data_IF_510599692326
#
_entry.id   IF_510599692326
#
_cell.length_a   1.000
_cell.length_b   1.000
_cell.length_c   1.000
_cell.angle_alpha   90.00
_cell.angle_beta   90.00
_cell.angle_gamma   90.00
#
_symmetry.space_group_name_H-M   'P 1'
#
loop_
_entity.id
_entity.type
_entity.pdbx_description
1 polymer ?
#
# COMPACT_ATOMS: atom_id res chain seq x y z
N UNK A 1 0.15 -6.80 -7.87
CA UNK A 1 1.17 -5.84 -8.83
C UNK A 1 0.68 -4.68 -8.67
N UNK A 2 -0.75 -4.22 -8.21
CA UNK A 2 -1.64 -3.01 -8.41
C UNK A 2 -1.16 -2.04 -7.30
N UNK A 3 -1.02 -2.28 -6.11
CA UNK A 3 -0.90 -2.17 -4.73
C UNK A 3 0.52 -0.87 -4.92
N UNK A 4 1.97 -1.41 -4.57
CA UNK A 4 2.85 -1.12 -5.31
C UNK A 4 2.62 0.48 -6.28
N UNK A 5 2.11 0.20 -7.36
CA UNK A 5 2.17 1.17 -8.30
C UNK A 5 1.07 2.28 -7.77
N UNK A 6 0.14 2.30 -7.07
CA UNK A 6 -0.57 3.22 -6.40
C UNK A 6 -0.15 3.38 -5.28
N UNK A 7 0.70 3.13 -4.85
CA UNK A 7 1.66 4.02 -3.66
C UNK A 7 2.27 4.36 -4.32
N UNK A 8 3.08 4.15 -5.45
CA UNK A 8 4.30 5.12 -6.09
C UNK A 8 3.51 6.30 -6.79
N UNK A 9 2.79 6.14 -7.45
CA UNK A 9 1.68 7.67 -7.48
C UNK A 9 0.69 8.36 -6.41
N UNK A 10 1.50 7.94 -5.00
CA UNK A 10 0.79 8.54 -4.59
C UNK A 10 1.54 9.16 -3.65
N UNK A 11 2.76 8.90 -3.31
CA UNK A 11 3.65 8.74 -2.31
C UNK A 11 5.10 9.22 -3.11
N UNK A 12 5.51 8.09 -4.44
CA UNK A 12 6.65 7.98 -4.91
C UNK A 12 7.16 9.43 -5.20
N UNK A 13 8.70 9.70 -5.68
CA UNK A 13 9.23 10.26 -5.91
C UNK A 13 9.12 10.84 -7.48
N UNK A 14 8.74 9.82 -8.28
CA UNK A 14 8.28 9.78 -9.75
C UNK A 14 7.31 9.13 -10.11
N UNK A 15 6.55 8.61 -11.18
CA UNK A 15 5.43 7.80 -11.82
C UNK A 15 6.71 6.93 -12.22
N UNK A 16 5.64 5.91 -12.03
CA UNK A 16 6.43 4.70 -14.05
C UNK A 16 6.04 5.19 -14.94
N UNK A 17 6.77 4.97 -15.56
CA UNK A 17 6.39 5.39 -17.51
C UNK A 17 5.81 4.32 -18.02
N UNK A 18 5.03 4.29 -18.99
CA UNK A 18 4.75 3.54 -19.43
C UNK A 18 4.82 2.14 -20.10
N UNK A 19 6.63 2.10 -20.41
CA UNK A 19 7.39 1.39 -20.61
C UNK A 19 7.58 0.39 -18.95
N UNK A 20 7.87 0.81 -18.11
CA UNK A 20 8.08 0.58 -16.90
C UNK A 20 7.21 -0.22 -16.17
N UNK A 21 5.42 0.45 -16.07
CA UNK A 21 4.58 -0.50 -15.87
C UNK A 21 3.94 -1.52 -16.84
N UNK A 22 4.53 -1.53 -17.85
CA UNK A 22 4.31 -2.44 -19.05
C UNK A 22 5.26 -3.88 -18.18
N UNK A 23 6.57 -3.82 -18.18
CA UNK A 23 7.77 -4.42 -17.39
C UNK A 23 7.15 -5.00 -16.41
N UNK A 24 6.88 -4.22 -15.55
CA UNK A 24 6.51 -4.28 -13.95
C UNK A 24 4.62 -5.82 -14.35
N UNK A 25 3.68 -5.03 -14.83
CA UNK A 25 2.96 -5.94 -14.79
C UNK A 25 3.32 -7.29 -15.47
N UNK A 26 4.39 -7.31 -16.98
CA UNK A 26 5.11 -8.96 -17.25
C UNK A 26 5.84 -9.50 -16.25
N UNK A 27 6.30 -9.17 -14.73
CA UNK A 27 6.96 -9.41 -13.84
C UNK A 27 6.04 -9.79 -13.24
N UNK A 28 5.20 -9.95 -12.83
CA UNK A 28 4.26 -10.33 -11.82
C UNK A 28 3.48 -11.51 -12.61
N UNK A 29 3.34 -11.20 -14.08
CA UNK A 29 2.03 -12.16 -14.66
C UNK A 29 3.06 -13.47 -15.08
N UNK A 30 4.51 -13.48 -15.57
CA UNK A 30 5.83 -14.24 -15.16
C UNK A 30 5.61 -15.11 -13.81
N UNK A 31 5.56 -14.54 -12.69
CA UNK A 31 5.92 -14.67 -11.18
C UNK A 31 4.74 -15.42 -10.78
N UNK A 32 3.39 -14.85 -11.10
CA UNK A 32 1.95 -15.85 -10.80
C UNK A 32 1.53 -17.16 -11.60
N UNK A 33 2.16 -17.51 -13.12
CA UNK A 33 2.30 -18.34 -13.48
C UNK A 33 3.31 -19.32 -13.01
N UNK A 34 4.47 -19.11 -12.49
CA UNK A 34 5.12 -19.74 -12.03
C UNK A 34 4.83 -20.32 -9.96
N UNK A 35 4.02 -19.87 -9.92
CA UNK A 35 3.34 -19.99 -8.47
C UNK A 35 1.84 -21.24 -8.93
N UNK A 36 1.88 -21.25 -10.57
CA UNK A 36 0.84 -22.13 -10.43
C UNK A 36 -0.62 -21.78 -10.62
N UNK A 37 -0.66 -20.23 -10.19
CA UNK A 37 -1.84 -19.53 -10.27
C UNK A 37 -2.27 -19.18 -12.16
N UNK A 38 -3.39 -19.83 -12.45
CA UNK A 38 -4.33 -19.83 -13.61
C UNK A 38 -5.05 -18.80 -13.63
N UNK A 39 -5.16 -18.03 -15.19
CA UNK A 39 -5.77 -17.11 -15.82
C UNK A 39 -5.12 -15.39 -15.59
N UNK A 40 -3.79 -15.46 -15.26
CA UNK A 40 -3.35 -14.61 -14.70
C UNK A 40 -3.47 -13.25 -15.65
N UNK A 41 -3.79 -12.34 -15.08
CA UNK A 41 -4.33 -10.88 -16.08
C UNK A 41 -2.98 -10.45 -17.19
N UNK A 42 -3.58 -10.14 -18.46
CA UNK A 42 -2.09 -9.89 -18.95
C UNK A 42 -1.79 -8.41 -19.15
N UNK A 43 -2.47 -7.65 -18.79
CA UNK A 43 -2.20 -5.67 -18.65
C UNK A 43 -2.10 -5.80 -17.22
N UNK A 44 -1.63 -3.89 -17.27
CA UNK A 44 -1.96 -3.79 -15.58
C UNK A 44 -2.84 -3.29 -15.60
N UNK A 45 -3.69 -2.85 -16.89
CA UNK A 45 -4.98 -1.79 -16.58
C UNK A 45 -6.09 -3.36 -15.93
N UNK A 46 -6.03 -4.75 -16.62
CA UNK A 46 -6.32 -5.71 -16.24
C UNK A 46 -6.13 -6.25 -14.52
N UNK A 47 -4.97 -6.32 -14.40
CA UNK A 47 -4.48 -6.16 -13.04
C UNK A 47 -5.28 -5.22 -11.95
N UNK A 48 -5.47 -4.24 -12.30
CA UNK A 48 -6.24 -3.39 -11.50
C UNK A 48 -7.97 -3.60 -11.23
N UNK A 49 -8.30 -3.72 -12.51
CA UNK A 49 -9.62 -4.51 -12.66
C UNK A 49 -10.07 -5.87 -11.82
N UNK A 50 -8.95 -6.81 -11.82
CA UNK A 50 -9.22 -7.51 -11.30
C UNK A 50 -8.65 -7.41 -9.59
N UNK A 51 -8.23 -6.74 -9.15
CA UNK A 51 -7.76 -6.29 -7.72
C UNK A 51 -9.30 -5.76 -7.63
N UNK A 52 -9.60 -4.78 -7.99
CA UNK A 52 -10.83 -3.70 -7.58
C UNK A 52 -12.26 -5.13 -7.52
N UNK A 53 -12.48 -5.52 -8.16
CA UNK A 53 -13.42 -6.30 -8.40
C UNK A 53 -13.39 -7.35 -7.50
N UNK A 54 -12.22 -7.69 -6.74
CA UNK A 54 -12.62 -8.98 -6.14
C UNK A 54 -11.98 -8.23 -4.83
N UNK A 55 -11.70 -6.74 -4.38
CA UNK A 55 -12.25 -6.48 -3.65
C UNK A 55 -13.54 -6.05 -2.90
N UNK A 56 -14.16 -5.39 -3.94
CA UNK A 56 -15.54 -5.30 -4.26
C UNK A 56 -16.50 -6.18 -3.59
N UNK A 57 -16.29 -7.62 -3.90
CA UNK A 57 -16.71 -8.91 -3.85
C UNK A 57 -16.85 -9.16 -2.67
N UNK A 58 -15.22 -9.29 -2.16
CA UNK A 58 -14.34 -10.32 -1.08
C UNK A 58 -14.67 -9.11 0.30
N UNK A 59 -14.37 -8.26 0.00
CA UNK A 59 -13.80 -7.34 1.23
C UNK A 59 -14.55 -7.04 2.62
N UNK A 60 -14.95 -8.05 3.31
CA UNK A 60 -16.10 -8.25 4.53
C UNK A 60 -14.81 -7.86 5.89
N UNK A 61 -16.34 -7.80 6.67
CA UNK A 61 -15.27 -7.73 8.23
C UNK A 61 -15.11 -9.04 8.34
N UNK A 62 -13.70 -9.97 8.81
CA UNK A 62 -13.37 -10.95 9.32
C UNK A 62 -13.06 -10.51 10.58
N UNK A 63 -13.09 -11.57 11.68
CA UNK A 63 -12.43 -11.53 12.98
C UNK A 63 -10.95 -12.02 13.06
N UNK A 64 -10.98 -13.17 12.01
CA UNK A 64 -8.83 -13.24 11.56
C UNK A 64 -8.23 -11.72 11.08
N UNK A 65 -8.92 -12.05 10.13
CA UNK A 65 -8.68 -10.67 9.59
C UNK A 65 -8.01 -9.19 10.47
N UNK A 66 -8.68 -9.29 11.17
CA UNK A 66 -9.18 -8.26 12.14
C UNK A 66 -7.76 -8.21 13.29
N UNK A 67 -7.49 -9.75 13.95
CA UNK A 67 -6.41 -9.94 14.81
C UNK A 67 -5.16 -9.93 14.03
N UNK A 68 -4.90 -10.12 12.55
CA UNK A 68 -4.06 -10.28 12.04
C UNK A 68 -3.36 -8.59 11.48
N UNK A 69 -4.39 -8.07 11.54
CA UNK A 69 -4.47 -6.61 11.34
C UNK A 69 -3.73 -5.77 12.84
N UNK A 70 -4.33 -5.99 13.74
CA UNK A 70 -3.78 -5.85 15.19
C UNK A 70 -2.38 -6.11 15.71
N UNK A 71 -2.07 -7.49 15.22
CA UNK A 71 -0.93 -7.95 15.59
C UNK A 71 0.29 -7.22 14.55
N UNK A 72 0.16 -6.76 13.49
CA UNK A 72 0.72 -6.44 11.83
C UNK A 72 1.15 -5.26 12.94
N UNK A 73 -0.31 -3.97 13.20
CA UNK A 73 0.40 -2.86 13.65
C UNK A 73 0.76 -2.95 14.96
N UNK A 74 0.80 -3.66 15.99
CA UNK A 74 1.46 -3.77 17.10
C UNK A 74 3.21 -4.03 16.86
N UNK A 75 3.21 -4.85 15.23
CA UNK A 75 4.61 -5.20 15.02
C UNK A 75 5.13 -3.88 15.27
N UNK A 76 4.85 -3.02 13.84
CA UNK A 76 5.28 -2.25 13.47
C UNK A 76 5.27 -1.17 14.99
N UNK A 77 4.68 -0.51 15.79
CA UNK A 77 4.85 -0.30 16.49
C UNK A 77 6.01 -0.20 17.68
N UNK A 78 6.57 -2.09 17.58
CA UNK A 78 7.65 -2.49 18.55
C UNK A 78 8.99 -2.00 18.17
N UNK A 79 9.00 -1.58 16.95
CA UNK A 79 10.02 -0.98 15.67
C UNK A 79 10.70 0.07 16.34
N UNK A 80 10.10 0.80 17.35
CA UNK A 80 9.81 2.30 18.13
C UNK A 80 9.55 2.01 19.78
N UNK A 81 10.31 3.58 20.03
CA UNK A 81 10.75 3.52 21.88
C UNK A 81 9.07 3.62 22.00
N UNK A 82 8.68 3.12 23.36
CA UNK A 82 7.14 2.90 23.62
C UNK A 82 6.30 4.15 23.48
N UNK A 83 6.92 5.59 23.77
CA UNK A 83 6.38 7.02 23.63
C UNK A 83 5.63 6.86 22.10
N UNK A 84 6.62 6.65 21.01
CA UNK A 84 5.91 6.66 19.76
C UNK A 84 5.12 5.69 19.24
N UNK A 85 4.51 4.80 19.90
CA UNK A 85 3.84 3.21 19.09
C UNK A 85 2.95 3.56 19.37
N UNK A 86 1.98 4.69 19.62
CA UNK A 86 0.61 5.09 19.82
C UNK A 86 0.58 6.35 18.51
N UNK A 87 1.77 6.94 18.12
CA UNK A 87 1.84 7.90 16.81
C UNK A 87 1.82 6.55 15.27
N UNK A 88 2.89 5.82 15.86
CA UNK A 88 3.13 4.91 14.66
C UNK A 88 1.57 4.11 14.25
N UNK A 89 0.92 3.53 15.32
CA UNK A 89 -0.54 3.10 15.12
C UNK A 89 -1.11 3.97 14.42
N UNK A 90 -1.43 5.46 14.55
CA UNK A 90 -2.41 6.00 14.29
C UNK A 90 -1.48 6.48 12.60
N UNK A 91 -0.73 6.70 12.18
CA UNK A 91 -0.27 7.12 11.09
C UNK A 91 -0.39 5.69 10.30
N UNK A 92 0.35 4.37 10.74
CA UNK A 92 -0.41 3.50 10.00
C UNK A 92 -1.89 3.65 9.33
N UNK A 93 -2.59 3.66 10.39
CA UNK A 93 -4.12 3.55 10.01
C UNK A 93 -4.76 4.97 9.39
N UNK A 94 -3.88 5.57 9.20
CA UNK A 94 -4.13 6.96 8.62
C UNK A 94 -3.94 6.63 6.81
N UNK A 95 -2.61 5.50 6.88
CA UNK A 95 -2.16 5.35 5.31
C UNK A 95 -2.83 3.87 5.14
N UNK A 96 -4.20 3.67 5.76
CA UNK A 96 -4.72 2.26 5.29
C UNK A 96 -5.66 2.65 4.84
N UNK A 97 -5.73 2.31 3.45
CA UNK A 97 -7.23 2.39 2.20
C UNK A 97 -8.55 2.59 3.20
N UNK A 98 -9.49 3.66 2.85
CA UNK A 98 -11.05 3.04 3.28
C UNK A 98 -11.88 2.22 3.04
N UNK A 99 -11.40 1.23 1.95
CA UNK A 99 -11.92 -0.01 2.24
C UNK A 99 -11.40 -0.72 3.32
N UNK A 100 -10.39 -0.97 3.65
CA UNK A 100 -9.50 -1.72 4.68
C UNK A 100 -10.16 -1.62 6.04
N UNK A 101 -9.82 0.37 6.20
CA UNK A 101 -10.63 0.83 7.37
C UNK A 101 -11.92 0.30 7.90
N UNK A 102 -13.20 0.06 6.99
CA UNK A 102 -14.31 -0.15 6.79
C UNK A 102 -14.28 -1.67 7.16
N UNK A 103 -13.47 -2.60 6.35
CA UNK A 103 -13.68 -4.44 6.14
C UNK A 103 -13.06 -4.30 7.95
N UNK A 104 -12.08 -3.92 8.31
CA UNK A 104 -11.57 -4.44 9.65
C UNK A 104 -12.07 -3.56 10.80
N UNK A 105 -13.11 -2.62 10.45
CA UNK A 105 -13.64 -1.85 11.44
C UNK A 105 -12.98 -1.26 12.06
N UNK A 106 -12.18 -0.51 11.80
CA UNK A 106 -11.36 0.67 12.47
C UNK A 106 -11.82 2.21 12.57
N UNK A 107 -11.98 2.61 13.65
CA UNK A 107 -11.94 3.90 14.04
C UNK A 107 -11.09 5.13 12.71
N UNK A 108 -12.01 5.38 11.97
CA UNK A 108 -11.73 6.15 10.80
C UNK A 108 -10.70 7.24 11.47
N UNK A 109 -9.45 7.64 11.15
CA UNK A 109 -8.65 8.68 11.33
C UNK A 109 -9.35 10.02 11.28
N UNK A 110 -9.32 11.16 11.90
CA UNK A 110 -9.81 12.55 11.59
C UNK A 110 -9.42 12.92 10.36
N UNK A 111 -9.57 13.80 9.55
CA UNK A 111 -8.92 13.88 8.30
C UNK A 111 -7.75 14.45 8.45
N UNK A 112 -7.27 15.56 9.81
CA UNK A 112 -6.58 16.29 9.63
C UNK A 112 -5.53 15.10 9.89
N UNK A 113 -5.26 14.13 10.90
CA UNK A 113 -4.79 13.39 10.80
C UNK A 113 -4.04 12.57 9.78
N UNK A 114 -4.92 12.17 8.45
CA UNK A 114 -5.16 11.60 7.62
C UNK A 114 -4.30 12.39 6.35
N UNK A 115 -4.84 13.65 6.29
CA UNK A 115 -4.07 14.74 6.10
C UNK A 115 -2.80 15.13 6.13
N UNK A 116 -2.27 15.14 7.18
CA UNK A 116 -0.58 15.52 7.67
C UNK A 116 0.30 14.20 7.31
N UNK A 117 -0.13 13.12 7.33
CA UNK A 117 0.57 11.97 7.25
C UNK A 117 0.81 11.54 5.90
N UNK A 118 -0.45 12.13 5.10
CA UNK A 118 -0.06 11.57 3.53
C UNK A 118 0.50 12.85 3.04
N UNK A 119 0.38 13.89 3.37
CA UNK A 119 1.11 15.49 3.48
C UNK A 119 2.74 15.53 3.83
N UNK A 120 3.15 14.40 4.35
CA UNK A 120 4.41 14.28 5.27
C UNK A 120 4.91 13.58 4.08
N UNK A 121 4.82 12.04 4.10
CA UNK A 121 5.01 11.44 2.30
C UNK A 121 5.13 11.97 1.32
N UNK A 122 4.54 12.74 0.75
CA UNK A 122 4.13 13.46 -0.38
C UNK A 122 5.61 14.44 -0.02
N UNK A 123 6.06 15.34 0.99
CA UNK A 123 7.10 16.18 0.84
C UNK A 123 8.40 15.41 1.16
N UNK A 124 8.17 14.03 1.74
CA UNK A 124 9.32 13.21 1.56
C UNK A 124 9.61 12.78 0.20
N UNK A 125 9.09 12.49 -0.21
CA UNK A 125 9.12 12.13 -2.06
C UNK A 125 9.77 13.37 -2.81
N UNK A 126 9.22 14.56 -2.52
CA UNK A 126 9.56 15.41 -3.01
C UNK A 126 10.69 15.90 -2.66
N UNK A 127 11.32 15.95 -1.45
CA UNK A 127 12.61 15.80 -0.94
C UNK A 127 13.56 14.87 -1.54
N UNK A 128 13.29 13.44 -1.66
CA UNK A 128 13.64 12.52 -2.41
C UNK A 128 14.12 12.82 -3.77
N UNK A 129 13.61 13.62 -4.73
CA UNK A 129 13.36 13.32 -5.57
C UNK A 129 14.85 14.69 -6.19
N UNK A 130 15.06 15.46 -4.93
CA UNK A 130 16.15 16.54 -5.16
C UNK A 130 17.47 15.84 -4.77
N UNK A 131 17.86 14.23 -4.26
CA UNK A 131 19.04 13.68 -3.47
C UNK A 131 19.75 13.24 -4.84
N UNK A 132 20.97 13.08 -5.12
CA UNK A 132 21.61 12.58 -5.49
C UNK A 132 21.30 11.46 -5.56
N UNK A 133 21.31 10.52 -7.15
CA UNK A 133 21.17 9.28 -7.17
C UNK A 133 21.65 8.43 -6.68
N UNK A 134 21.74 6.63 -5.89
CA UNK A 134 22.07 6.54 -4.85
C UNK A 134 23.09 5.68 -5.48
N UNK A 135 24.45 5.87 -5.15
CA UNK A 135 25.56 5.51 -6.11
C UNK A 135 25.89 3.84 -5.37
N UNK A 136 25.54 3.76 -4.15
CA UNK A 136 25.62 2.39 -3.63
C UNK A 136 24.24 1.54 -3.35
N UNK A 137 24.00 0.42 -3.15
CA UNK A 137 22.94 -0.13 -3.23
C UNK A 137 22.31 -0.54 -1.64
#
# INVERSE_FOLDING_TARGET
VVTPKRWLDSFGWRRLCCHELGAFAAYYRTLGARMGIKDVPESYEDFERTLDAYEDEHFGWDEGGRRVSDATLALMGSWYPAPLAPLVRAASLALLDDSLLRAFRYRRPGPVARGVTRGALRLRARAVRLLPPRRTP
#
